data_IF_011722167517
#
_entry.id   IF_011722167517
#
_cell.length_a   1.000
_cell.length_b   1.000
_cell.length_c   1.000
_cell.angle_alpha   90.00
_cell.angle_beta   90.00
_cell.angle_gamma   90.00
#
_symmetry.space_group_name_H-M   'P 1'
#
loop_
_entity.id
_entity.type
_entity.pdbx_description
1 polymer ?
#
# COMPACT_ATOMS: atom_id res chain seq x y z
N UNK A 1 -1.94 19.99 -21.74
CA UNK A 1 -1.40 18.72 -21.99
C UNK A 1 -0.53 18.64 -20.66
N UNK A 2 -0.51 18.33 -20.10
CA UNK A 2 0.68 18.67 -18.71
C UNK A 2 1.51 17.49 -18.53
N UNK A 3 2.55 17.97 -19.40
CA UNK A 3 3.98 17.63 -19.58
C UNK A 3 4.52 16.91 -17.95
N UNK A 4 4.76 15.84 -17.93
CA UNK A 4 5.26 14.96 -16.53
C UNK A 4 7.01 15.50 -16.50
N UNK A 5 7.49 16.02 -15.79
CA UNK A 5 8.71 15.83 -15.84
C UNK A 5 9.53 14.60 -15.59
N UNK A 6 10.76 14.88 -17.18
CA UNK A 6 11.47 13.02 -16.33
C UNK A 6 11.98 12.57 -14.79
N UNK A 7 12.03 11.89 -14.43
CA UNK A 7 12.82 11.20 -14.15
C UNK A 7 12.85 10.63 -12.35
N UNK A 8 11.40 10.96 -12.19
CA UNK A 8 11.73 9.58 -10.72
C UNK A 8 10.42 9.41 -10.03
N UNK A 9 9.83 7.87 -10.23
CA UNK A 9 9.55 7.43 -9.88
C UNK A 9 9.89 6.92 -8.25
N UNK A 10 8.54 7.38 -7.74
CA UNK A 10 8.42 7.43 -6.25
C UNK A 10 7.48 5.69 -5.66
N UNK A 11 8.35 5.35 -5.03
CA UNK A 11 8.23 4.11 -4.40
C UNK A 11 7.45 4.03 -2.90
N UNK A 12 5.92 3.36 -3.18
CA UNK A 12 5.04 3.87 -2.37
C UNK A 12 4.52 2.45 -1.47
N UNK A 13 3.91 2.75 -0.07
CA UNK A 13 3.49 1.70 0.29
C UNK A 13 2.41 2.16 0.98
N UNK A 14 1.36 1.16 1.27
CA UNK A 14 -0.04 1.07 1.44
C UNK A 14 -0.27 0.04 2.40
N UNK A 15 -0.73 1.08 3.97
CA UNK A 15 -0.71 0.16 5.11
C UNK A 15 -2.78 -0.25 5.12
N UNK A 16 -3.00 -1.12 5.46
CA UNK A 16 -4.52 -1.17 5.58
C UNK A 16 -5.03 -1.71 4.29
N UNK A 17 -3.37 -2.12 3.44
CA UNK A 17 -3.99 -2.52 1.65
C UNK A 17 -5.78 -3.11 1.42
N UNK A 18 -5.67 -4.91 2.30
CA UNK A 18 -6.78 -5.18 2.19
C UNK A 18 -8.32 -4.90 2.57
N UNK A 19 -8.35 -3.71 3.36
CA UNK A 19 -10.02 -2.77 3.93
C UNK A 19 -10.17 -1.84 2.32
N UNK A 20 -11.38 -1.33 2.75
CA UNK A 20 -12.03 -0.56 1.79
C UNK A 20 -11.08 0.76 1.33
N UNK A 21 -10.49 1.41 2.15
CA UNK A 21 -10.08 2.71 2.13
C UNK A 21 -8.11 2.15 1.58
N UNK A 22 -7.84 0.92 1.54
CA UNK A 22 -6.95 0.63 0.98
C UNK A 22 -6.47 0.23 -0.91
N UNK A 23 -8.03 -0.45 -0.90
CA UNK A 23 -8.20 -0.60 -2.10
C UNK A 23 -8.83 0.24 -2.96
N UNK A 24 -9.20 1.50 -2.66
CA UNK A 24 -8.99 2.53 -2.93
C UNK A 24 -8.07 3.05 -3.24
N UNK A 25 -6.92 3.63 -2.55
CA UNK A 25 -6.02 3.39 -2.89
C UNK A 25 -5.28 3.01 -4.00
N UNK A 26 -5.23 1.51 -3.63
CA UNK A 26 -4.32 0.72 -4.82
C UNK A 26 -5.22 1.14 -5.97
N UNK A 27 -6.37 1.33 -6.21
CA UNK A 27 -6.69 1.37 -7.42
C UNK A 27 -6.15 3.39 -8.18
N UNK A 28 -6.33 4.43 -7.42
CA UNK A 28 -5.52 5.28 -8.00
C UNK A 28 -4.33 5.49 -7.97
N UNK A 29 -3.31 4.19 -7.24
CA UNK A 29 -1.93 4.18 -7.22
C UNK A 29 -1.57 3.94 -8.66
N UNK A 30 -2.41 2.52 -8.64
CA UNK A 30 -2.40 1.82 -10.07
C UNK A 30 -2.28 2.44 -11.84
N UNK A 31 -2.78 3.19 -11.83
CA UNK A 31 -3.03 4.52 -13.04
C UNK A 31 -2.07 5.69 -12.43
N UNK A 32 -1.25 5.62 -12.14
CA UNK A 32 -0.67 6.74 -11.38
C UNK A 32 0.68 6.99 -12.16
N UNK A 33 1.25 7.85 -12.80
CA UNK A 33 2.67 8.22 -13.97
C UNK A 33 3.23 8.20 -13.07
N UNK A 34 3.49 8.52 -11.54
CA UNK A 34 4.79 8.38 -10.96
C UNK A 34 5.19 7.57 -9.41
N UNK A 35 4.07 7.50 -9.03
CA UNK A 35 3.49 6.91 -7.55
C UNK A 35 3.85 5.01 -8.25
N UNK A 36 4.53 4.52 -7.69
CA UNK A 36 5.21 2.69 -7.48
C UNK A 36 4.71 1.81 -6.75
N UNK A 37 3.40 1.24 -6.29
CA UNK A 37 3.23 0.30 -5.12
C UNK A 37 4.38 -0.42 -5.11
N UNK A 38 5.39 -0.20 -4.36
CA UNK A 38 6.04 -0.67 -3.55
C UNK A 38 6.28 -1.91 -2.60
N UNK A 39 5.02 -1.38 -1.65
CA UNK A 39 4.62 -2.94 -0.47
C UNK A 39 3.28 -2.58 0.32
N UNK A 40 2.82 -3.20 0.32
CA UNK A 40 1.27 -3.55 0.81
C UNK A 40 1.22 -4.37 2.01
N UNK A 41 0.98 -3.30 3.20
CA UNK A 41 1.02 -3.91 4.66
C UNK A 41 -0.97 -3.94 5.31
N UNK A 42 -0.84 -5.08 5.68
CA UNK A 42 -2.24 -5.32 6.26
C UNK A 42 -1.92 -6.13 7.81
N UNK A 43 -3.26 -7.03 7.99
CA UNK A 43 -3.23 -7.47 9.33
C UNK A 43 -2.49 -8.93 9.29
N UNK A 44 -2.36 -9.51 10.28
CA UNK A 44 -1.25 -10.48 10.85
C UNK A 44 -2.20 -11.31 9.88
N UNK A 45 -3.47 -12.02 9.73
CA UNK A 45 -4.01 -12.93 9.14
C UNK A 45 -3.80 -12.62 7.22
N UNK A 46 -3.27 -11.34 7.21
CA UNK A 46 -3.43 -11.35 5.71
C UNK A 46 -1.78 -11.10 5.15
N UNK A 47 -0.94 -11.02 6.28
CA UNK A 47 0.61 -11.14 6.09
C UNK A 47 0.81 -13.00 5.45
N UNK A 48 1.96 -12.84 4.67
CA UNK A 48 2.31 -14.25 3.81
C UNK A 48 1.28 -14.64 2.97
N UNK A 49 0.55 -13.71 2.43
CA UNK A 49 -0.35 -14.40 1.44
C UNK A 49 -0.10 -13.44 0.39
N UNK A 50 -0.41 -13.65 -1.38
CA UNK A 50 -0.73 -12.85 -2.12
C UNK A 50 -1.55 -11.79 -2.20
N UNK A 51 -1.94 -10.90 -2.67
CA UNK A 51 -2.94 -9.47 -2.38
C UNK A 51 -4.15 -10.23 -3.02
N UNK A 52 -4.22 -11.10 -3.93
CA UNK A 52 -5.44 -11.58 -4.68
C UNK A 52 -6.32 -12.57 -3.54
N UNK A 53 -5.46 -13.26 -2.56
CA UNK A 53 -5.81 -14.13 -1.54
C UNK A 53 -5.82 -13.56 -0.44
N UNK A 54 -5.73 -12.27 -0.19
CA UNK A 54 -5.64 -11.66 1.18
C UNK A 54 -6.80 -11.03 1.40
N UNK A 55 -7.45 -10.27 -0.01
CA UNK A 55 -8.28 -9.23 0.01
C UNK A 55 -9.67 -9.52 -0.30
N UNK A 56 -10.88 -9.72 0.34
CA UNK A 56 -11.54 -9.91 -0.20
C UNK A 56 -12.58 -7.91 -1.21
N UNK A 57 -12.09 -8.30 -2.28
CA UNK A 57 -12.24 -7.27 -3.10
C UNK A 57 -13.51 -6.95 -3.43
N UNK A 58 -14.02 -5.08 -3.09
CA UNK A 58 -15.33 -4.50 -3.29
C UNK A 58 -15.30 -3.59 -4.20
N UNK A 59 -14.09 -3.25 -4.94
CA UNK A 59 -14.01 -2.12 -6.00
C UNK A 59 -15.03 -2.24 -6.98
N UNK A 60 -15.92 -1.74 -8.22
CA UNK A 60 -16.20 -2.02 -9.31
C UNK A 60 -15.19 -2.49 -10.56
N UNK A 61 -14.13 -1.92 -10.21
CA UNK A 61 -12.76 -2.60 -11.30
C UNK A 61 -12.58 -3.88 -10.47
N UNK A 62 -11.36 -4.52 -11.22
CA UNK A 62 -10.85 -5.61 -11.46
C UNK A 62 -9.54 -5.11 -10.37
N UNK A 63 -9.06 -6.32 -9.62
CA UNK A 63 -7.65 -5.83 -8.68
C UNK A 63 -6.87 -5.86 -9.68
N UNK A 64 -6.17 -4.99 -9.79
CA UNK A 64 -4.82 -3.82 -10.77
C UNK A 64 -3.95 -5.70 -10.89
N UNK A 65 -3.44 -5.79 -11.96
CA UNK A 65 -2.06 -6.74 -11.96
C UNK A 65 -1.16 -6.46 -11.30
N UNK A 66 -0.74 -5.44 -11.73
CA UNK A 66 1.01 -5.00 -11.03
C UNK A 66 0.83 -5.11 -9.47
N UNK A 67 -0.47 -5.08 -8.75
CA UNK A 67 -0.46 -5.47 -7.31
C UNK A 67 -1.02 -7.27 -6.73
N UNK A 68 -1.53 -7.78 -7.88
CA UNK A 68 -2.15 -9.06 -7.76
C UNK A 68 -1.53 -9.82 -7.68
N UNK A 69 -0.22 -10.54 -7.64
CA UNK A 69 0.65 -11.36 -6.74
C UNK A 69 1.46 -10.84 -6.22
N UNK A 70 1.63 -9.69 -5.29
CA UNK A 70 2.34 -8.70 -4.35
C UNK A 70 2.35 -9.43 -3.15
N UNK A 71 2.84 -9.60 -2.54
CA UNK A 71 3.09 -10.20 -1.07
C UNK A 71 2.27 -9.29 -0.06
N UNK A 72 1.87 -9.95 0.58
CA UNK A 72 1.33 -8.67 1.80
C UNK A 72 1.90 -8.94 3.32
N UNK A 73 2.59 -7.95 3.64
CA UNK A 73 2.94 -7.95 5.25
C UNK A 73 2.42 -7.61 6.22
N UNK A 74 3.25 -7.65 7.32
CA UNK A 74 2.61 -7.17 8.11
C UNK A 74 3.18 -5.83 8.56
N UNK A 75 1.81 -4.64 9.57
CA UNK A 75 2.43 -3.08 9.09
C UNK A 75 3.51 -2.61 9.71
N UNK A 76 4.77 -3.57 9.15
CA UNK A 76 5.83 -2.84 9.98
C UNK A 76 6.77 -2.43 9.36
N UNK A 77 7.62 -1.21 9.47
CA UNK A 77 8.76 -0.44 8.97
C UNK A 77 9.60 -1.65 8.25
N UNK A 78 10.08 -2.20 8.87
CA UNK A 78 11.23 -3.10 7.80
C UNK A 78 10.44 -3.44 6.52
N UNK A 79 9.43 -3.84 6.65
CA UNK A 79 8.89 -4.30 5.12
C UNK A 79 8.78 -3.25 4.08
N UNK A 80 9.17 -1.54 4.77
CA UNK A 80 8.71 -0.52 3.69
C UNK A 80 9.54 -0.09 3.95
N UNK A 81 10.94 -0.47 4.07
CA UNK A 81 12.24 0.85 4.16
C UNK A 81 12.69 1.28 2.53
N UNK A 82 12.05 0.74 1.51
CA UNK A 82 12.66 1.31 0.29
C UNK A 82 11.08 2.32 -0.12
N UNK A 83 10.52 2.61 0.30
CA UNK A 83 9.25 3.13 0.05
C UNK A 83 9.94 4.87 0.46
N UNK A 84 9.25 5.87 -0.21
CA UNK A 84 9.64 7.00 0.12
C UNK A 84 8.31 8.09 0.50
N UNK A 85 7.22 7.09 0.08
CA UNK A 85 6.29 7.50 1.58
C UNK A 85 5.09 6.02 1.38
N UNK A 86 4.53 6.29 2.59
CA UNK A 86 3.69 4.45 3.04
C UNK A 86 2.08 5.64 3.36
N UNK A 87 1.02 5.22 2.69
CA UNK A 87 -0.16 6.02 2.67
C UNK A 87 -0.78 4.94 3.71
N UNK A 88 -1.42 5.30 4.90
CA UNK A 88 -2.33 4.72 5.63
C UNK A 88 -3.60 4.61 5.83
N UNK A 89 -4.46 3.58 5.26
CA UNK A 89 -5.82 3.68 5.55
C UNK A 89 -6.19 2.34 6.42
N UNK A 90 -6.00 2.77 7.80
CA UNK A 90 -5.72 2.10 9.12
C UNK A 90 -7.08 2.24 9.61
N UNK A 91 -7.82 1.79 10.46
CA UNK A 91 -8.61 1.67 11.41
C UNK A 91 -8.23 2.48 12.78
N UNK A 92 -8.56 3.84 13.39
CA UNK A 92 -8.42 4.68 13.98
C UNK A 92 -7.53 4.07 15.15
N UNK A 93 -8.44 2.82 15.65
CA UNK A 93 -7.68 2.12 16.78
C UNK A 93 -6.11 1.01 16.85
N UNK A 94 -6.34 0.86 15.52
CA UNK A 94 -4.64 0.35 15.19
C UNK A 94 -3.62 1.15 14.41
N UNK A 95 -4.23 2.24 14.10
CA UNK A 95 -3.54 3.28 13.44
C UNK A 95 -2.66 4.13 14.66
N UNK A 96 -2.48 4.59 15.83
CA UNK A 96 -1.58 5.32 16.30
C UNK A 96 -0.45 4.52 16.69
N UNK A 97 -0.56 3.24 17.34
CA UNK A 97 1.27 2.80 17.46
C UNK A 97 1.24 2.53 16.22
N UNK A 98 1.15 1.88 14.96
CA UNK A 98 2.10 1.82 13.91
C UNK A 98 2.31 2.88 13.20
N UNK A 99 1.71 4.03 12.49
CA UNK A 99 2.30 5.36 12.12
C UNK A 99 3.28 5.79 13.14
N UNK A 100 2.86 6.02 14.51
CA UNK A 100 4.38 6.41 15.09
C UNK A 100 5.24 5.03 15.00
N UNK A 101 5.21 4.02 15.01
CA UNK A 101 6.42 3.34 14.41
C UNK A 101 7.16 3.37 13.11
N UNK A 102 6.22 3.93 11.93
CA UNK A 102 6.54 3.96 10.59
C UNK A 102 7.90 5.50 10.68
N UNK A 103 6.55 6.53 11.41
CA UNK A 103 7.88 8.09 11.58
C UNK A 103 8.87 7.40 12.55
N UNK A 104 8.94 6.91 13.54
CA UNK A 104 10.41 6.76 14.05
C UNK A 104 11.36 5.91 13.39
N UNK A 105 11.28 4.99 11.93
CA UNK A 105 12.16 4.36 11.39
C UNK A 105 12.18 5.42 10.25
N UNK A 106 11.62 6.85 10.26
CA UNK A 106 11.72 7.93 8.85
C UNK A 106 10.89 7.60 7.95
N UNK A 107 9.96 6.72 7.76
CA UNK A 107 9.14 6.66 6.71
C UNK A 107 7.66 7.37 7.16
#
# INVERSE_FOLDING_TARGET
MFTVPEGKEVKVGVLGATGTVGQRFITLLADHPFFIIHALGASVRSAGKTYSKAVSWKQTSHIPSIVREMMVYECKPEHFAECAVVFSGLDADAAGDIESAFRAADL
#
